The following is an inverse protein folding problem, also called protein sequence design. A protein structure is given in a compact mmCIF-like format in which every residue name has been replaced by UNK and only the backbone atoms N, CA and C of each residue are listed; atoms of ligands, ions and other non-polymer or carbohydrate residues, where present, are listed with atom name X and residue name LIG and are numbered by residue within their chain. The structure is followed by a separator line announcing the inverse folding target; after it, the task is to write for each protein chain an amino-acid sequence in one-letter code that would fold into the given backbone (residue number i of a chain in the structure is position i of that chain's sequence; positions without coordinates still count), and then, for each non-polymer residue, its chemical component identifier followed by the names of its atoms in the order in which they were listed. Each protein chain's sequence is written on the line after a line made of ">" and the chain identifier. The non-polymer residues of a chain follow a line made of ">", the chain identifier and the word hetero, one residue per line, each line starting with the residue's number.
data_IF_795113259049
#
_entry.id   IF_795113259049
#
_cell.length_a   1.000
_cell.length_b   1.000
_cell.length_c   1.000
_cell.angle_alpha   90.00
_cell.angle_beta   90.00
_cell.angle_gamma   90.00
#
_symmetry.space_group_name_H-M   'P 1'
#
loop_
_entity.id
_entity.type
_entity.pdbx_description
1 polymer ?
#
# COMPACT_ATOMS: atom_id res chain seq x y z
N UNK A 1 9.64 11.67 0.30
CA UNK A 1 8.86 10.47 0.70
C UNK A 1 7.59 11.42 -0.13
N UNK A 2 6.77 10.93 -0.71
CA UNK A 2 5.22 12.08 -0.91
C UNK A 2 4.34 11.14 -1.73
N UNK A 3 2.83 11.21 -0.66
CA UNK A 3 1.75 10.67 -0.80
C UNK A 3 1.19 11.17 -2.06
N UNK A 4 0.88 10.93 -3.54
CA UNK A 4 -0.04 11.47 -4.42
C UNK A 4 -1.11 10.55 -4.84
N UNK A 5 -2.20 11.61 -5.28
CA UNK A 5 -3.48 10.97 -5.59
C UNK A 5 -3.86 10.89 -6.81
N UNK A 6 -3.62 9.90 -7.86
CA UNK A 6 -4.85 10.24 -9.13
C UNK A 6 -5.67 10.06 -8.88
N UNK A 7 -7.06 10.64 -9.29
CA UNK A 7 -8.28 10.56 -9.54
C UNK A 7 -8.86 9.48 -10.53
N UNK A 8 -7.95 9.74 -11.66
CA UNK A 8 -8.49 8.72 -12.67
C UNK A 8 -8.63 7.25 -12.39
N UNK A 9 -7.55 6.81 -11.50
CA UNK A 9 -7.21 5.57 -11.27
C UNK A 9 -7.46 5.42 -10.12
N UNK A 10 -7.46 6.17 -9.37
CA UNK A 10 -8.16 5.94 -7.92
C UNK A 10 -7.10 5.50 -7.10
N UNK A 11 -6.15 5.91 -7.09
CA UNK A 11 -4.57 5.28 -6.13
C UNK A 11 -4.23 5.97 -5.59
N UNK A 12 -4.03 6.13 -4.63
CA UNK A 12 -2.93 6.70 -3.90
C UNK A 12 -1.36 6.26 -3.90
N UNK A 13 -0.63 6.75 -4.32
CA UNK A 13 0.63 6.74 -4.62
C UNK A 13 1.63 6.99 -3.46
N UNK A 14 2.57 6.33 -3.31
CA UNK A 14 3.75 6.95 -2.43
C UNK A 14 5.47 6.80 -3.55
N UNK A 15 6.14 8.05 -3.66
CA UNK A 15 6.88 7.60 -4.63
C UNK A 15 8.00 8.30 -3.88
N UNK A 16 9.39 8.29 -4.08
CA UNK A 16 10.36 8.92 -3.68
C UNK A 16 11.53 8.91 -4.66
N UNK A 17 12.08 10.40 -4.90
CA UNK A 17 13.09 10.30 -6.15
C UNK A 17 13.03 9.34 -7.70
N UNK A 18 11.51 9.85 -8.24
CA UNK A 18 10.75 9.09 -9.17
C UNK A 18 10.65 7.22 -9.40
N UNK A 19 11.24 6.94 -8.36
CA UNK A 19 10.42 5.59 -7.60
C UNK A 19 9.40 5.46 -7.15
N UNK A 20 8.20 4.53 -7.39
CA UNK A 20 6.90 4.46 -6.32
C UNK A 20 7.20 3.48 -5.63
N UNK A 21 7.13 3.38 -4.26
CA UNK A 21 7.18 2.77 -3.19
C UNK A 21 6.23 1.49 -3.04
N UNK A 22 4.74 2.28 -2.82
CA UNK A 22 3.75 1.87 -2.62
C UNK A 22 2.66 2.43 -3.34
N UNK A 23 1.58 1.98 -3.85
CA UNK A 23 -0.23 2.00 -3.98
C UNK A 23 -0.96 1.84 -3.06
N UNK A 24 -2.12 2.85 -3.43
CA UNK A 24 -3.51 2.25 -2.51
C UNK A 24 -4.71 1.90 -3.22
N UNK A 25 -5.24 1.26 -4.02
CA UNK A 25 -6.05 1.24 -4.91
C UNK A 25 -7.02 1.65 -4.51
N UNK A 26 -8.13 2.37 -4.27
CA UNK A 26 -9.53 2.76 -4.06
C UNK A 26 -10.46 2.32 -4.90
N UNK A 27 -11.61 1.29 -4.70
CA UNK A 27 -12.53 1.36 -5.76
C UNK A 27 -13.94 1.20 -4.79
N UNK A 28 -15.22 1.89 -5.50
CA UNK A 28 -16.22 1.80 -4.80
C UNK A 28 -17.54 0.83 -5.88
N UNK A 29 -17.89 0.20 -5.26
CA UNK A 29 -19.25 -0.83 -5.98
C UNK A 29 -20.45 -0.70 -5.08
N UNK A 30 -21.07 0.01 -5.71
CA UNK A 30 -22.37 0.60 -4.58
C UNK A 30 -23.63 -0.51 -4.46
N UNK A 31 -23.69 -1.93 -5.26
CA UNK A 31 -24.01 -2.74 -5.56
C UNK A 31 -23.93 -4.05 -4.27
N UNK A 32 -22.83 -3.60 -3.79
CA UNK A 32 -22.33 -4.42 -2.68
C UNK A 32 -22.34 -4.32 -1.25
N UNK A 33 -22.51 -5.43 -0.23
CA UNK A 33 -22.61 -5.42 1.22
C UNK A 33 -21.56 -4.36 1.95
N UNK A 34 -20.35 -4.73 1.28
CA UNK A 34 -19.21 -3.46 1.57
C UNK A 34 -18.49 -2.83 0.23
N UNK A 35 -19.48 -1.53 -0.05
CA UNK A 35 -19.12 -0.87 -1.17
C UNK A 35 -17.49 -0.69 -1.12
N UNK A 36 -16.80 -0.43 -0.17
CA UNK A 36 -15.74 0.42 -0.70
C UNK A 36 -14.44 -0.90 -0.29
N UNK A 37 -13.71 -0.51 -1.73
CA UNK A 37 -12.51 -1.44 -1.40
C UNK A 37 -11.27 -0.85 -1.41
N UNK A 38 -10.33 -1.17 -0.27
CA UNK A 38 -8.91 -0.61 -0.45
C UNK A 38 -8.05 -1.76 -0.78
N UNK A 39 -7.04 -1.59 -1.50
CA UNK A 39 -6.17 -2.18 -1.87
C UNK A 39 -4.16 -2.06 -2.31
N UNK A 40 -3.85 -2.12 -0.76
CA UNK A 40 -2.63 -1.56 -0.99
C UNK A 40 -1.71 -2.93 -1.95
N UNK A 41 -0.47 -2.11 -2.23
CA UNK A 41 0.69 -2.90 -2.90
C UNK A 41 1.86 -2.22 -2.55
N UNK A 42 2.85 -2.67 -1.87
CA UNK A 42 4.04 -2.57 -1.57
C UNK A 42 5.07 -3.04 -2.08
N UNK A 43 6.28 -2.17 -2.33
CA UNK A 43 7.39 -3.08 -3.58
C UNK A 43 7.92 -4.29 -2.87
N UNK A 44 8.23 -5.47 -3.19
CA UNK A 44 8.73 -6.40 -2.29
C UNK A 44 10.44 -6.31 -1.47
N UNK A 45 10.78 -5.23 -2.38
CA UNK A 45 12.66 -4.86 -1.66
C UNK A 45 12.06 -4.33 -0.25
N UNK A 46 10.58 -3.69 0.17
CA UNK A 46 11.17 -3.16 1.12
C UNK A 46 10.61 -3.96 2.28
N UNK A 47 10.26 -5.06 2.35
CA UNK A 47 10.50 -6.15 3.19
C UNK A 47 11.42 -7.10 3.67
N UNK A 48 11.35 -7.17 5.12
CA UNK A 48 12.28 -8.20 5.42
C UNK A 48 13.03 -9.18 4.37
N UNK A 49 14.16 -9.87 4.75
CA UNK A 49 14.98 -10.92 4.25
C UNK A 49 14.02 -12.09 4.26
N UNK A 50 13.33 -12.60 4.85
CA UNK A 50 12.41 -13.77 5.43
C UNK A 50 11.51 -13.28 4.19
N UNK A 51 10.72 -12.39 4.49
CA UNK A 51 9.78 -11.95 3.77
C UNK A 51 9.81 -11.81 2.51
N UNK A 52 10.92 -11.44 2.07
CA UNK A 52 11.35 -11.20 0.59
C UNK A 52 11.71 -12.85 0.12
N UNK A 53 12.37 -13.63 0.87
CA UNK A 53 12.51 -15.07 -0.09
C UNK A 53 11.30 -16.13 -0.25
N UNK A 54 10.42 -15.73 1.35
CA UNK A 54 9.09 -16.22 1.02
C UNK A 54 8.15 -15.70 -0.44
N UNK A 55 8.88 -14.61 -0.84
CA UNK A 55 8.23 -13.81 -1.76
C UNK A 55 8.45 -14.28 -3.25
N UNK A 56 9.85 -14.26 -3.20
CA UNK A 56 10.97 -14.96 -4.30
C UNK A 56 10.28 -15.82 -4.87
N UNK A 57 10.21 -17.11 -3.83
CA UNK A 57 9.55 -18.63 -3.65
C UNK A 57 7.95 -18.57 -5.06
N UNK A 58 7.64 -16.83 -4.95
CA UNK A 58 6.49 -16.90 -5.55
C UNK A 58 6.42 -15.64 -6.64
N UNK A 59 7.84 -15.43 -6.52
CA UNK A 59 7.56 -14.44 -7.70
C UNK A 59 6.93 -12.76 -7.61
N UNK A 60 6.99 -12.35 -6.59
CA UNK A 60 5.66 -11.62 -6.53
C UNK A 60 7.09 -9.93 -6.14
N UNK A 61 6.80 -9.09 -7.30
CA UNK A 61 7.54 -7.73 -7.37
C UNK A 61 6.45 -6.87 -6.51
N UNK A 62 5.13 -7.49 -6.12
CA UNK A 62 4.60 -6.25 -4.84
C UNK A 62 3.38 -7.13 -3.99
N UNK A 63 3.85 -6.51 -2.64
CA UNK A 63 2.96 -7.38 -1.74
C UNK A 63 1.24 -6.77 -1.73
N UNK A 64 0.46 -7.83 -1.72
CA UNK A 64 -0.80 -6.92 -2.05
C UNK A 64 -1.41 -7.57 -0.78
N UNK A 65 -2.25 -6.74 -0.18
CA UNK A 65 -3.52 -6.72 0.93
C UNK A 65 -4.93 -6.20 0.16
N UNK A 66 -5.56 -6.73 0.48
CA UNK A 66 -7.31 -5.54 0.11
C UNK A 66 -8.12 -5.69 1.34
N UNK A 67 -8.28 -4.72 1.73
CA UNK A 67 -9.65 -4.49 2.80
C UNK A 67 -11.32 -4.12 2.20
N UNK A 68 -12.24 -4.43 2.87
CA UNK A 68 -13.42 -3.98 2.18
C UNK A 68 -14.06 -3.18 3.52
N UNK A 69 -14.41 -2.19 3.27
CA UNK A 69 -15.55 -1.27 4.31
C UNK A 69 -17.03 -0.68 4.08
N UNK A 70 -17.71 -0.64 5.16
CA UNK A 70 -19.23 -0.60 4.62
C UNK A 70 -19.64 0.79 4.37
N UNK A 71 -18.44 1.57 5.53
CA UNK A 71 -18.69 3.02 4.79
C UNK A 71 -17.50 4.09 4.46
N UNK A 72 -17.58 5.42 4.15
CA UNK A 72 -16.58 5.98 3.62
C UNK A 72 -15.56 6.44 4.57
N UNK A 73 -16.40 7.24 5.65
CA UNK A 73 -15.14 7.31 6.50
C UNK A 73 -14.40 6.38 7.07
N UNK A 74 -14.71 4.87 7.04
CA UNK A 74 -14.62 3.75 7.70
C UNK A 74 -12.91 3.50 6.23
N UNK A 75 -13.03 3.71 5.33
CA UNK A 75 -12.64 3.63 4.45
C UNK A 75 -10.96 4.54 4.15
N UNK A 76 -11.77 6.04 4.78
CA UNK A 76 -10.86 7.32 4.72
C UNK A 76 -9.52 7.11 6.24
N UNK A 77 -10.78 6.45 7.08
CA UNK A 77 -9.72 6.17 8.66
C UNK A 77 -8.47 5.20 8.40
N UNK A 78 -9.12 3.99 7.40
CA UNK A 78 -8.13 2.93 7.06
C UNK A 78 -6.50 3.20 6.07
N UNK A 79 -7.40 4.37 5.52
CA UNK A 79 -6.00 4.78 4.36
C UNK A 79 -5.09 6.08 5.07
N UNK A 80 -6.00 6.52 6.08
CA UNK A 80 -4.66 7.07 6.85
C UNK A 80 -3.84 6.36 7.73
N UNK A 81 -4.31 5.68 8.68
CA UNK A 81 -3.50 4.36 9.42
C UNK A 81 -2.56 3.44 8.47
N UNK A 82 -3.18 3.41 6.88
CA UNK A 82 -2.39 2.82 6.18
C UNK A 82 -1.10 3.08 5.81
N UNK A 83 -1.37 4.50 5.35
CA UNK A 83 -0.51 5.35 4.81
C UNK A 83 0.64 5.43 5.45
N UNK A 84 0.07 6.02 7.23
CA UNK A 84 1.35 6.10 8.04
C UNK A 84 2.09 4.83 8.40
N UNK A 85 1.39 3.66 8.39
CA UNK A 85 2.05 2.48 8.52
C UNK A 85 3.42 1.81 7.41
N UNK A 86 2.30 2.50 6.32
CA UNK A 86 3.69 1.99 5.21
C UNK A 86 5.21 2.76 5.09
N UNK A 87 4.80 4.20 5.14
CA UNK A 87 5.81 5.20 5.21
C UNK A 87 6.56 4.48 6.49
N UNK A 88 5.65 4.48 8.22
CA UNK A 88 7.02 3.67 9.01
C UNK A 88 7.64 2.75 8.32
N UNK A 89 6.69 1.49 7.83
CA UNK A 89 7.81 0.68 7.33
C UNK A 89 8.85 0.73 6.30
N UNK A 90 8.53 1.51 5.42
CA UNK A 90 9.58 2.09 4.58
C UNK A 90 10.66 2.79 5.15
N UNK A 91 10.64 3.25 5.71
CA UNK A 91 11.89 4.02 6.51
C UNK A 91 12.30 3.63 7.56
N UNK A 92 11.60 2.31 8.69
CA UNK A 92 12.37 1.19 9.32
C UNK A 92 13.38 0.73 8.33
N UNK A 93 13.23 -0.19 7.14
CA UNK A 93 14.34 -0.95 6.35
C UNK A 93 15.06 -0.13 5.51
N UNK A 94 14.96 1.20 5.45
CA UNK A 94 16.13 2.38 4.58
C UNK A 94 16.91 2.14 6.01
N UNK A 95 16.68 2.25 6.82
CA UNK A 95 17.56 2.86 7.92
C UNK A 95 18.28 1.20 8.26
N UNK A 96 17.93 0.02 8.52
CA UNK A 96 18.31 -0.93 8.14
C UNK A 96 19.24 -1.10 6.85
N UNK A 97 19.56 -0.76 5.83
CA UNK A 97 20.18 -1.21 4.93
C UNK A 97 21.07 0.67 4.88
N UNK A 98 21.11 1.62 5.48
CA UNK A 98 22.17 2.06 5.59
C UNK A 98 23.05 1.83 7.27
N UNK A 99 23.05 1.17 7.97
CA UNK A 99 23.97 0.39 8.63
C UNK A 99 24.53 -0.29 8.06
#
# INVERSE_FOLDING_TARGET
>A
MEWRFNPMLSVHELASNGTVLARIYVSEKPRNRLPFRAKSLVSALYYSSRTMARLDRKKKEWVSGARKFRTREALDEYLKRKKAEIERFIQARERESAT
#
